data_IF_376160661301
#
_entry.id   IF_376160661301
#
_cell.length_a   1.000
_cell.length_b   1.000
_cell.length_c   1.000
_cell.angle_alpha   90.00
_cell.angle_beta   90.00
_cell.angle_gamma   90.00
#
_symmetry.space_group_name_H-M   'P 1'
#
loop_
_entity.id
_entity.type
_entity.pdbx_description
1 polymer ?
#
# COMPACT_ATOMS: atom_id res chain seq x y z
N UNK A 1 -7.60 27.42 -26.27
CA UNK A 1 -8.02 26.38 -27.10
C UNK A 1 -8.88 26.14 -25.64
N UNK A 2 -10.13 25.57 -25.94
CA UNK A 2 -11.14 25.19 -25.36
C UNK A 2 -10.96 23.98 -24.61
N UNK A 3 -10.43 23.40 -23.60
CA UNK A 3 -10.72 22.01 -22.74
C UNK A 3 -11.73 21.98 -21.98
N UNK A 4 -12.34 20.94 -23.09
CA UNK A 4 -13.67 20.42 -22.72
C UNK A 4 -13.95 19.17 -21.35
N UNK A 5 -14.07 19.86 -20.30
CA UNK A 5 -14.07 18.72 -19.08
C UNK A 5 -15.14 18.41 -19.33
N UNK A 6 -15.19 16.96 -19.41
CA UNK A 6 -15.90 15.78 -19.19
C UNK A 6 -15.39 14.91 -17.92
N UNK A 7 -16.03 14.99 -17.09
CA UNK A 7 -15.63 14.21 -16.41
C UNK A 7 -16.49 12.52 -16.70
N UNK A 8 -15.64 11.96 -17.09
CA UNK A 8 -15.14 10.59 -17.58
C UNK A 8 -15.80 9.65 -16.56
N UNK A 9 -17.32 9.04 -16.85
CA UNK A 9 -18.12 8.14 -15.64
C UNK A 9 -18.66 7.29 -16.47
N UNK A 10 -17.95 6.08 -16.26
CA UNK A 10 -18.27 4.74 -17.07
C UNK A 10 -19.11 4.22 -15.89
N UNK A 11 -20.19 3.87 -16.53
CA UNK A 11 -21.21 3.08 -15.91
C UNK A 11 -21.70 2.20 -16.83
N UNK A 12 -22.04 0.81 -16.58
CA UNK A 12 -23.20 -0.12 -17.18
C UNK A 12 -23.98 -0.88 -16.26
N UNK A 13 -25.52 -0.26 -16.93
CA UNK A 13 -26.65 -0.48 -15.80
C UNK A 13 -26.72 -2.00 -15.75
N UNK A 14 -26.03 -2.84 -15.03
CA UNK A 14 -26.52 -4.58 -14.81
C UNK A 14 -26.62 -4.68 -13.47
N UNK A 15 -28.24 -4.31 -13.15
CA UNK A 15 -28.90 -4.77 -11.94
C UNK A 15 -28.78 -6.55 -12.09
N UNK A 16 -28.33 -7.20 -11.33
CA UNK A 16 -28.34 -8.50 -10.03
C UNK A 16 -27.54 -9.82 -11.26
N UNK A 17 -26.79 -10.96 -10.97
CA UNK A 17 -26.35 -11.69 -11.33
C UNK A 17 -26.74 -12.55 -12.21
N UNK A 18 -26.76 -12.26 -13.68
CA UNK A 18 -26.72 -13.45 -14.69
C UNK A 18 -25.28 -13.87 -15.08
N UNK A 19 -25.35 -15.41 -14.59
CA UNK A 19 -24.32 -16.26 -14.58
C UNK A 19 -23.92 -16.56 -16.60
N UNK A 20 -23.68 -15.27 -17.36
CA UNK A 20 -22.95 -14.53 -18.32
C UNK A 20 -21.96 -13.49 -17.84
N UNK A 21 -20.88 -13.92 -17.62
CA UNK A 21 -19.80 -12.63 -17.34
C UNK A 21 -20.09 -11.67 -18.79
N UNK A 22 -21.02 -10.88 -19.06
CA UNK A 22 -21.12 -9.60 -19.96
C UNK A 22 -19.79 -8.50 -18.76
N UNK A 23 -18.63 -8.69 -19.76
CA UNK A 23 -17.41 -7.42 -18.96
C UNK A 23 -17.44 -6.72 -18.87
N UNK A 24 -16.60 -6.13 -17.53
CA UNK A 24 -17.09 -4.99 -17.12
C UNK A 24 -16.85 -3.94 -18.05
N UNK A 25 -16.85 -2.48 -17.51
CA UNK A 25 -16.29 -1.74 -18.38
C UNK A 25 -14.90 -1.45 -18.36
N UNK A 26 -14.66 -1.25 -19.67
CA UNK A 26 -13.07 -1.03 -20.13
C UNK A 26 -12.89 0.59 -20.53
N UNK A 27 -11.38 1.02 -20.36
CA UNK A 27 -10.71 2.41 -20.32
C UNK A 27 -9.69 2.32 -20.45
N UNK A 28 -9.03 2.16 -21.98
CA UNK A 28 -7.78 1.59 -22.31
C UNK A 28 -7.76 2.73 -23.34
N UNK A 29 -5.98 3.21 -23.60
CA UNK A 29 -5.44 3.48 -24.20
C UNK A 29 -5.71 5.24 -24.14
N UNK A 30 -6.43 6.07 -23.36
CA UNK A 30 -6.46 7.36 -22.68
C UNK A 30 -5.44 8.41 -22.27
N UNK A 31 -5.62 9.87 -22.63
CA UNK A 31 -5.24 10.49 -21.73
C UNK A 31 -6.43 11.75 -21.50
N UNK A 32 -6.45 11.39 -19.82
CA UNK A 32 -7.74 12.23 -19.23
C UNK A 32 -6.49 13.16 -18.31
N UNK A 33 -6.84 14.25 -18.89
CA UNK A 33 -6.12 15.86 -18.05
C UNK A 33 -7.34 16.82 -17.84
N UNK A 34 -6.07 17.53 -16.94
CA UNK A 34 -7.07 19.08 -16.45
C UNK A 34 -8.36 19.03 -16.57
N UNK A 35 -9.12 18.06 -15.53
CA UNK A 35 -10.32 18.07 -14.93
C UNK A 35 -10.69 18.79 -13.67
N UNK A 36 -11.38 19.26 -13.25
CA UNK A 36 -11.88 19.98 -12.56
C UNK A 36 -11.85 19.29 -10.83
N UNK A 37 -12.34 17.93 -10.85
CA UNK A 37 -12.50 17.71 -9.46
C UNK A 37 -11.76 16.03 -9.99
N UNK A 38 -12.60 14.79 -10.20
CA UNK A 38 -12.60 13.30 -10.57
C UNK A 38 -11.63 13.18 -12.04
N UNK A 39 -10.88 12.91 -12.01
CA UNK A 39 -10.32 12.59 -13.08
C UNK A 39 -11.25 11.06 -14.21
N UNK A 40 -11.01 10.06 -13.93
CA UNK A 40 -11.69 9.10 -14.10
C UNK A 40 -12.71 8.47 -12.61
N UNK A 41 -13.78 8.25 -12.69
CA UNK A 41 -14.69 7.33 -12.13
C UNK A 41 -15.30 6.18 -12.43
N UNK A 42 -15.43 4.89 -11.93
CA UNK A 42 -15.80 3.83 -12.26
C UNK A 42 -16.58 3.21 -11.02
N UNK A 43 -17.82 2.91 -11.44
CA UNK A 43 -18.77 2.14 -10.69
C UNK A 43 -19.07 0.66 -10.34
N UNK A 44 -18.44 -0.37 -10.90
CA UNK A 44 -18.90 -1.14 -11.52
C UNK A 44 -17.62 -2.49 -11.13
N UNK A 45 -18.28 -3.64 -11.08
CA UNK A 45 -17.85 -4.84 -11.21
C UNK A 45 -16.91 -5.11 -12.35
N UNK A 46 -15.89 -5.79 -12.74
CA UNK A 46 -14.84 -6.48 -13.89
C UNK A 46 -14.17 -5.37 -14.27
N UNK A 47 -14.46 -4.15 -13.92
CA UNK A 47 -13.84 -2.91 -14.21
C UNK A 47 -12.46 -3.58 -14.93
N UNK A 48 -12.01 -2.62 -16.43
CA UNK A 48 -10.27 -2.85 -16.40
C UNK A 48 -9.97 -1.45 -16.96
N UNK A 49 -8.86 -1.15 -16.31
CA UNK A 49 -8.71 0.94 -16.56
C UNK A 49 -7.18 0.09 -16.98
N UNK A 50 -6.77 0.52 -18.11
CA UNK A 50 -5.20 -0.25 -18.53
C UNK A 50 -4.47 1.24 -19.48
N UNK A 51 -3.34 1.42 -19.77
CA UNK A 51 -3.18 2.23 -20.61
C UNK A 51 -3.39 3.91 -20.58
N UNK A 52 -3.58 4.26 -19.30
CA UNK A 52 -4.19 5.31 -19.25
C UNK A 52 -3.47 6.54 -18.59
N UNK A 53 -2.94 7.57 -19.00
CA UNK A 53 -2.80 9.26 -18.74
C UNK A 53 -3.95 9.76 -18.29
N UNK A 54 -3.40 9.12 -16.30
CA UNK A 54 -4.50 10.43 -15.51
C UNK A 54 -3.91 11.35 -15.01
N UNK A 55 -3.79 12.84 -15.30
CA UNK A 55 -3.39 14.04 -14.35
C UNK A 55 -3.80 14.89 -14.31
N UNK A 56 -2.71 15.80 -13.15
CA UNK A 56 -3.47 17.64 -13.35
C UNK A 56 -5.11 17.57 -12.88
N UNK A 57 -5.69 16.27 -12.35
CA UNK A 57 -7.15 16.01 -11.91
C UNK A 57 -7.25 17.18 -10.70
N UNK A 58 -8.20 18.13 -10.25
CA UNK A 58 -8.20 19.01 -8.99
C UNK A 58 -8.07 18.03 -8.36
N UNK A 59 -8.87 16.68 -8.28
CA UNK A 59 -8.95 16.58 -6.45
C UNK A 59 -8.63 15.32 -6.47
N UNK A 60 -9.23 14.44 -7.46
CA UNK A 60 -8.61 12.93 -7.55
C UNK A 60 -8.15 12.49 -8.52
N UNK A 61 -7.25 11.65 -9.24
CA UNK A 61 -7.16 11.08 -10.32
C UNK A 61 -8.33 9.72 -10.95
N UNK A 62 -8.50 8.35 -9.92
CA UNK A 62 -8.96 7.70 -10.00
C UNK A 62 -9.97 7.38 -9.33
N UNK A 63 -11.01 7.95 -8.95
CA UNK A 63 -12.07 7.36 -8.12
C UNK A 63 -12.67 6.03 -8.45
N UNK A 64 -12.78 4.73 -7.54
CA UNK A 64 -13.78 3.98 -7.74
C UNK A 64 -14.11 3.40 -6.40
N UNK A 65 -15.35 2.85 -6.31
CA UNK A 65 -16.06 2.61 -5.50
C UNK A 65 -17.36 1.37 -5.40
N UNK A 66 -17.38 0.43 -5.06
CA UNK A 66 -18.19 -0.89 -5.25
C UNK A 66 -17.72 -1.77 -6.28
N UNK A 67 -16.67 -1.69 -6.59
CA UNK A 67 -16.01 -2.10 -8.19
C UNK A 67 -15.43 -3.69 -7.92
N UNK A 68 -16.00 -4.59 -7.62
CA UNK A 68 -15.31 -6.03 -7.61
C UNK A 68 -14.47 -6.10 -9.07
N UNK A 69 -13.52 -7.40 -8.99
CA UNK A 69 -12.46 -7.77 -9.73
C UNK A 69 -12.14 -6.70 -10.49
N UNK A 70 -11.42 -5.40 -10.33
CA UNK A 70 -11.34 -4.59 -10.73
C UNK A 70 -9.62 -4.15 -11.30
N UNK A 71 -9.39 -4.08 -12.37
CA UNK A 71 -7.77 -4.08 -12.52
C UNK A 71 -7.58 -2.62 -13.47
N UNK A 72 -6.17 -2.34 -12.46
CA UNK A 72 -5.52 -1.32 -13.02
C UNK A 72 -4.41 -1.15 -12.95
N UNK A 73 -3.87 -1.23 -14.54
CA UNK A 73 -2.62 -1.35 -14.87
C UNK A 73 -2.00 -1.26 -16.04
N UNK A 74 -0.43 -1.05 -15.94
CA UNK A 74 0.54 0.00 -16.84
C UNK A 74 -0.41 1.47 -17.53
N UNK A 75 -0.63 2.18 -15.97
CA UNK A 75 -1.03 3.44 -16.46
C UNK A 75 0.00 4.79 -15.46
N UNK A 76 0.05 5.86 -15.75
CA UNK A 76 0.85 6.82 -15.63
C UNK A 76 -0.57 7.99 -14.66
N UNK A 77 -0.49 7.83 -13.08
CA UNK A 77 -1.65 8.42 -12.24
C UNK A 77 -0.58 9.40 -11.65
N UNK A 78 -0.23 10.76 -12.42
CA UNK A 78 0.05 11.81 -11.77
C UNK A 78 0.04 13.11 -11.62
N UNK A 79 0.76 13.48 -10.34
CA UNK A 79 0.39 14.87 -10.13
C UNK A 79 -1.20 15.74 -10.34
N UNK A 80 -2.14 14.72 -9.99
CA UNK A 80 -3.67 14.85 -9.13
C UNK A 80 -3.46 15.36 -7.74
N UNK A 81 -5.07 15.69 -7.75
CA UNK A 81 -5.05 16.86 -6.81
C UNK A 81 -4.53 18.27 -7.08
N UNK A 82 -4.54 18.38 -8.22
CA UNK A 82 -3.39 19.59 -8.34
C UNK A 82 -4.03 21.06 -8.05
N UNK A 83 -5.43 21.25 -7.61
CA UNK A 83 -6.16 22.26 -6.69
C UNK A 83 -6.00 22.31 -5.15
N UNK A 84 -5.21 21.28 -4.68
CA UNK A 84 -4.75 21.01 -3.08
C UNK A 84 -5.79 20.83 -2.53
N UNK A 85 -6.74 20.12 -2.78
CA UNK A 85 -7.87 19.54 -1.36
C UNK A 85 -6.89 18.80 -0.03
N UNK A 86 -7.65 19.12 0.58
CA UNK A 86 -7.20 18.15 1.82
C UNK A 86 -6.83 16.76 1.54
N UNK A 87 -6.29 16.29 1.89
CA UNK A 87 -5.47 15.16 2.00
C UNK A 87 -6.71 14.01 2.35
N UNK A 88 -7.14 14.05 3.58
CA UNK A 88 -8.38 13.02 3.72
C UNK A 88 -9.59 13.73 3.78
N UNK A 89 -10.76 13.00 3.41
CA UNK A 89 -10.88 11.70 2.88
C UNK A 89 -10.65 10.73 1.98
N UNK A 90 -10.51 11.97 0.67
CA UNK A 90 -10.60 11.59 -0.69
C UNK A 90 -9.20 11.67 -1.62
N UNK A 91 -8.64 12.70 -1.36
CA UNK A 91 -7.95 13.69 -2.93
C UNK A 91 -6.40 12.46 -2.99
N UNK A 92 -5.96 12.73 -4.37
CA UNK A 92 -4.91 12.25 -4.30
C UNK A 92 -4.79 11.60 -6.17
N UNK A 93 -4.26 10.19 -6.06
CA UNK A 93 -4.15 9.78 -7.46
C UNK A 93 -4.85 8.55 -7.57
N UNK A 94 -5.03 7.68 -6.75
CA UNK A 94 -6.04 6.74 -6.88
C UNK A 94 -6.88 6.45 -5.61
N UNK A 95 -8.35 6.45 -5.75
CA UNK A 95 -8.86 6.06 -4.04
C UNK A 95 -10.17 4.94 -4.36
N UNK A 96 -9.84 3.72 -3.98
CA UNK A 96 -11.38 2.29 -4.03
C UNK A 96 -11.44 1.93 -3.08
N UNK A 97 -12.70 1.99 -3.34
CA UNK A 97 -13.62 1.50 -1.86
C UNK A 97 -14.75 0.36 -1.73
N UNK A 98 -14.77 0.16 -0.81
CA UNK A 98 -15.89 -1.31 -1.00
C UNK A 98 -15.69 -2.12 -1.80
N UNK A 99 -14.54 -2.69 -2.56
CA UNK A 99 -14.34 -3.51 -3.21
C UNK A 99 -13.14 -4.86 -3.36
N UNK A 100 -13.78 -5.82 -4.41
CA UNK A 100 -12.97 -7.43 -3.63
C UNK A 100 -12.14 -7.84 -4.87
N UNK A 101 -11.30 -8.38 -4.75
CA UNK A 101 -10.29 -8.90 -5.91
C UNK A 101 -9.41 -7.86 -6.93
N UNK A 102 -9.47 -6.91 -6.30
CA UNK A 102 -8.70 -5.75 -6.88
C UNK A 102 -7.06 -5.86 -7.13
N UNK A 103 -6.95 -5.82 -8.57
CA UNK A 103 -5.45 -5.53 -9.04
C UNK A 103 -4.97 -4.50 -9.32
N UNK A 104 -4.01 -3.73 -9.04
CA UNK A 104 -3.29 -2.51 -9.34
C UNK A 104 -1.90 -2.79 -9.73
N UNK A 105 -1.49 -3.16 -10.93
CA UNK A 105 0.01 -3.33 -11.48
C UNK A 105 0.54 -2.78 -12.28
N UNK A 106 1.68 -2.86 -12.14
CA UNK A 106 2.64 -1.73 -13.74
C UNK A 106 1.97 -0.72 -13.40
N UNK A 107 1.92 0.41 -12.69
CA UNK A 107 1.49 1.84 -13.08
C UNK A 107 2.58 2.60 -12.36
N UNK A 108 2.74 4.10 -12.98
CA UNK A 108 3.64 4.80 -12.46
C UNK A 108 2.25 5.29 -11.77
N UNK A 109 2.62 5.92 -10.61
CA UNK A 109 1.40 6.42 -9.34
C UNK A 109 2.67 7.44 -9.00
N UNK A 110 2.71 8.58 -9.09
CA UNK A 110 4.05 9.42 -9.26
C UNK A 110 3.28 11.01 -9.07
N UNK A 111 4.14 12.07 -7.78
CA UNK A 111 3.87 13.11 -7.65
C UNK A 111 2.66 14.00 -7.44
N UNK A 112 1.58 12.89 -6.77
CA UNK A 112 0.27 13.59 -6.44
C UNK A 112 0.40 14.48 -5.57
N UNK A 113 -0.37 15.49 -5.07
CA UNK A 113 -0.47 16.22 -4.55
C UNK A 113 -0.94 15.90 -2.68
N UNK A 114 -1.35 14.64 -2.54
CA UNK A 114 -1.76 13.93 -1.54
C UNK A 114 -1.10 12.14 -1.75
N UNK A 115 -1.93 11.34 -1.00
CA UNK A 115 -1.31 10.10 -1.47
C UNK A 115 -1.82 9.36 -2.82
N UNK A 116 -0.67 8.22 -2.79
CA UNK A 116 -0.67 8.06 -4.33
C UNK A 116 -1.54 6.56 -4.41
N UNK A 117 -1.70 5.71 -3.95
CA UNK A 117 -2.73 4.90 -4.08
C UNK A 117 -3.62 4.46 -2.70
N UNK A 118 -4.96 4.75 -2.35
CA UNK A 118 -5.56 4.60 -1.38
C UNK A 118 -6.91 3.57 -1.23
N UNK A 119 -7.00 2.65 -0.62
CA UNK A 119 -7.52 1.42 -0.62
C UNK A 119 -8.56 1.67 0.80
N UNK A 120 -9.33 2.03 0.57
CA UNK A 120 -10.47 2.18 2.11
C UNK A 120 -11.55 1.54 2.01
N UNK A 121 -12.39 1.50 3.63
CA UNK A 121 -13.60 1.23 3.47
C UNK A 121 -14.31 -0.47 2.50
N UNK A 122 -13.64 -1.61 3.68
CA UNK A 122 -14.26 -2.33 3.62
C UNK A 122 -13.27 -3.11 1.67
N UNK A 123 -12.13 -2.79 1.36
CA UNK A 123 -11.13 -3.55 0.53
C UNK A 123 -10.46 -4.75 0.31
N UNK A 124 -10.82 -5.76 -0.14
CA UNK A 124 -10.69 -7.19 0.67
C UNK A 124 -10.27 -8.05 -0.58
N UNK A 125 -9.20 -8.84 -0.23
CA UNK A 125 -7.97 -9.73 -1.70
C UNK A 125 -7.51 -8.48 -2.50
N UNK A 126 -7.27 -7.70 -2.11
CA UNK A 126 -6.21 -6.82 -3.27
C UNK A 126 -4.63 -7.45 -3.65
N UNK A 127 -4.17 -6.64 -4.77
CA UNK A 127 -2.81 -7.25 -5.15
C UNK A 127 -2.42 -5.62 -5.70
N UNK A 128 -1.40 -5.38 -4.97
CA UNK A 128 -0.52 -3.98 -5.50
C UNK A 128 1.02 -4.69 -6.04
N UNK A 129 0.86 -4.52 -7.32
CA UNK A 129 2.02 -5.48 -7.34
C UNK A 129 3.22 -4.68 -8.46
N UNK A 130 3.95 -4.54 -8.11
CA UNK A 130 5.29 -3.95 -9.43
C UNK A 130 4.99 -2.41 -9.69
N UNK A 131 4.35 -1.70 -9.19
CA UNK A 131 4.33 -0.39 -9.17
C UNK A 131 5.40 0.60 -8.52
N UNK A 132 5.59 1.74 -9.42
CA UNK A 132 6.65 3.00 -9.18
C UNK A 132 5.33 3.69 -8.79
N UNK A 133 5.82 4.04 -7.09
CA UNK A 133 4.63 4.94 -6.31
C UNK A 133 6.05 6.02 -5.73
N UNK A 134 6.19 7.25 -6.60
CA UNK A 134 6.96 7.91 -6.18
C UNK A 134 6.44 9.84 -5.76
N UNK A 135 7.13 10.01 -4.55
CA UNK A 135 7.07 11.40 -4.55
C UNK A 135 5.54 12.19 -4.82
N UNK A 136 4.90 11.40 -3.69
CA UNK A 136 3.65 11.25 -3.51
C UNK A 136 3.64 12.23 -1.96
N UNK A 137 3.03 13.51 -2.38
CA UNK A 137 3.34 14.18 -0.62
C UNK A 137 3.01 13.80 0.69
N UNK A 138 1.95 12.88 0.67
CA UNK A 138 1.47 12.60 2.42
C UNK A 138 1.92 10.54 1.69
N UNK A 139 1.11 9.97 1.84
CA UNK A 139 1.63 8.22 1.94
C UNK A 139 1.71 7.76 0.14
N UNK A 140 2.40 6.59 -0.19
CA UNK A 140 2.74 6.41 -0.97
C UNK A 140 1.17 5.49 -1.70
N UNK A 141 1.25 4.44 -0.76
CA UNK A 141 0.22 3.65 -0.74
C UNK A 141 -0.31 3.51 0.70
N UNK A 142 -1.91 3.81 0.62
CA UNK A 142 -2.26 3.10 2.25
C UNK A 142 -3.96 2.22 1.68
N UNK A 143 -3.39 1.29 2.91
CA UNK A 143 -4.56 0.34 3.33
C UNK A 143 -5.51 0.29 3.92
N UNK A 144 -6.50 1.19 4.21
CA UNK A 144 -6.94 1.65 5.01
C UNK A 144 -8.65 0.91 5.54
N UNK A 145 -8.56 0.38 6.80
CA UNK A 145 -9.99 -0.21 6.86
C UNK A 145 -10.52 -1.76 5.93
N UNK A 146 -9.44 -2.53 5.84
CA UNK A 146 -9.51 -3.14 4.60
C UNK A 146 -8.60 -4.69 5.22
N UNK A 147 -8.79 -5.78 4.22
CA UNK A 147 -8.32 -6.93 4.59
C UNK A 147 -7.48 -7.69 3.37
N UNK A 148 -6.58 -8.22 3.98
CA UNK A 148 -6.22 -9.85 2.96
C UNK A 148 -5.45 -8.86 1.28
N UNK A 149 -4.23 -8.40 1.61
CA UNK A 149 -3.79 -7.76 0.71
C UNK A 149 -2.40 -8.65 0.57
N UNK A 150 -1.43 -8.13 -0.49
CA UNK A 150 -0.78 -8.46 -1.19
C UNK A 150 0.11 -7.27 -1.76
N UNK A 151 1.14 -6.77 -1.33
CA UNK A 151 1.77 -5.41 -1.70
C UNK A 151 3.20 -5.97 -2.16
N UNK A 152 3.33 -6.41 -3.39
CA UNK A 152 4.83 -6.67 -3.69
C UNK A 152 5.41 -6.34 -5.19
N UNK A 153 7.16 -6.08 -4.82
CA UNK A 153 7.92 -5.69 -6.25
C UNK A 153 7.54 -4.01 -6.59
N UNK A 154 7.18 -3.28 -5.76
CA UNK A 154 6.67 -1.87 -5.77
C UNK A 154 8.20 -1.39 -5.28
N UNK A 155 8.43 -0.39 -6.05
CA UNK A 155 9.34 0.70 -5.98
C UNK A 155 8.71 2.03 -5.33
N UNK A 156 9.10 2.06 -3.58
CA UNK A 156 7.63 3.42 -2.75
C UNK A 156 9.11 4.23 -2.40
N UNK A 157 9.22 5.44 -3.44
CA UNK A 157 10.09 6.65 -2.50
C UNK A 157 9.65 7.70 -2.19
N UNK A 158 10.17 8.67 -1.50
CA UNK A 158 9.30 9.98 -1.11
C UNK A 158 8.15 10.01 0.16
N UNK A 159 7.80 11.36 0.27
CA UNK A 159 6.54 11.49 0.67
C UNK A 159 6.94 11.46 2.53
N UNK A 160 5.40 11.88 2.84
CA UNK A 160 5.81 11.19 4.49
C UNK A 160 5.87 9.64 5.08
N UNK A 161 4.91 9.03 4.49
CA UNK A 161 4.97 7.79 4.70
C UNK A 161 5.09 6.48 3.08
N UNK A 162 5.91 5.61 3.08
CA UNK A 162 6.06 4.82 2.06
C UNK A 162 4.30 4.05 2.23
N UNK A 163 4.58 3.56 2.75
CA UNK A 163 2.83 1.82 3.23
C UNK A 163 2.34 2.74 4.47
N UNK A 164 0.87 2.42 4.74
CA UNK A 164 0.46 3.05 5.69
C UNK A 164 -0.47 1.51 5.73
N UNK A 165 -0.81 0.72 6.95
CA UNK A 165 -1.59 -0.47 7.39
C UNK A 165 -2.64 0.23 8.46
N UNK A 166 -3.86 0.94 8.27
CA UNK A 166 -4.58 0.98 9.18
C UNK A 166 -5.64 0.96 9.26
N UNK A 167 -5.97 -0.11 10.45
CA UNK A 167 -7.42 -1.14 10.99
C UNK A 167 -7.46 -1.83 9.64
N UNK A 168 -6.65 -2.77 9.31
CA UNK A 168 -6.18 -3.79 8.27
C UNK A 168 -5.58 -4.97 8.48
N UNK A 169 -6.10 -6.06 7.99
CA UNK A 169 -5.21 -7.19 8.62
C UNK A 169 -4.93 -8.48 7.11
N UNK A 170 -4.26 -9.03 7.61
CA UNK A 170 -3.86 -10.30 6.40
C UNK A 170 -3.16 -9.80 5.09
N UNK A 171 -2.11 -9.21 5.89
CA UNK A 171 -1.30 -8.09 4.87
C UNK A 171 0.64 -8.52 4.60
N UNK A 172 0.05 -9.03 3.28
CA UNK A 172 1.33 -9.81 2.62
C UNK A 172 2.35 -8.34 1.96
N UNK A 173 3.78 -7.92 2.73
CA UNK A 173 4.39 -7.02 2.46
C UNK A 173 5.82 -7.70 1.41
N UNK A 174 5.61 -7.89 0.12
CA UNK A 174 6.98 -8.84 0.03
C UNK A 174 8.18 -8.51 -0.89
N UNK A 175 9.07 -8.45 -0.88
CA UNK A 175 9.91 -7.14 -2.01
C UNK A 175 10.03 -6.51 -2.84
N UNK A 176 9.80 -5.16 -1.92
CA UNK A 176 9.51 -3.83 -2.24
C UNK A 176 10.59 -2.71 -1.88
N UNK A 177 10.93 -1.93 -2.54
CA UNK A 177 11.85 -1.13 -2.27
C UNK A 177 11.56 0.05 -1.96
N UNK A 178 11.75 0.45 -0.70
CA UNK A 178 10.91 1.55 0.24
C UNK A 178 11.75 2.57 0.44
N UNK A 179 11.80 3.75 0.14
CA UNK A 179 13.16 5.15 0.58
C UNK A 179 12.38 5.94 0.24
N UNK A 180 13.29 7.39 1.19
CA UNK A 180 12.89 8.95 0.83
C UNK A 180 12.15 9.12 1.94
N UNK A 181 11.73 8.74 2.39
CA UNK A 181 10.29 9.03 3.21
C UNK A 181 10.67 10.29 4.53
N UNK A 182 10.08 11.18 4.45
CA UNK A 182 9.85 11.70 5.77
C UNK A 182 9.94 10.90 7.26
N UNK A 183 8.82 10.80 7.62
CA UNK A 183 8.60 10.14 8.74
C UNK A 183 8.63 8.42 8.78
N UNK A 184 7.72 7.56 7.62
CA UNK A 184 7.90 6.40 8.23
C UNK A 184 7.53 5.44 6.55
N UNK A 185 8.66 4.28 6.70
CA UNK A 185 8.76 3.76 5.50
C UNK A 185 7.49 2.78 5.55
N UNK A 186 7.01 1.80 6.74
CA UNK A 186 5.99 1.08 6.82
C UNK A 186 5.30 1.95 7.94
N UNK A 187 4.13 2.04 7.94
CA UNK A 187 3.89 2.46 8.82
C UNK A 187 2.33 1.83 9.41
N UNK A 188 1.74 1.14 10.49
CA UNK A 188 0.81 -0.03 10.90
C UNK A 188 0.64 0.54 12.15
N UNK A 189 -0.86 0.54 11.84
CA UNK A 189 -2.26 1.22 13.19
C UNK A 189 -3.27 0.68 13.05
N UNK A 190 -3.77 1.19 14.54
CA UNK A 190 -4.86 0.65 15.06
C UNK A 190 -5.63 2.01 15.35
N UNK A 191 -6.82 1.75 14.86
CA UNK A 191 -7.84 2.93 15.89
C UNK A 191 -9.17 2.44 16.37
N UNK A 192 -9.97 3.08 17.49
CA UNK A 192 -11.14 2.33 17.65
C UNK A 192 -12.42 1.75 16.83
N UNK A 193 -12.22 2.03 15.43
CA UNK A 193 -13.22 1.70 14.48
C UNK A 193 -13.09 0.02 14.43
N UNK A 194 -14.33 -0.46 14.41
CA UNK A 194 -14.66 -2.17 13.79
C UNK A 194 -15.87 -1.80 12.87
N UNK A 195 -15.67 -2.90 11.95
CA UNK A 195 -16.88 -3.12 10.56
C UNK A 195 -18.30 -3.47 11.66
N UNK A 196 -18.16 -3.95 12.61
CA UNK A 196 -19.71 -4.64 13.02
C UNK A 196 -20.40 -3.49 13.65
N UNK A 197 -19.87 -2.50 14.17
CA UNK A 197 -20.14 -1.25 14.79
C UNK A 197 -20.09 0.50 14.42
N UNK A 198 -19.27 0.38 13.20
CA UNK A 198 -19.58 1.60 12.70
C UNK A 198 -20.67 2.06 12.01
N UNK A 199 -20.44 3.68 11.62
CA UNK A 199 -21.72 4.11 10.95
C UNK A 199 -21.73 4.21 9.69
N UNK A 200 -20.54 3.73 8.56
CA UNK A 200 -20.15 3.79 7.79
C UNK A 200 -18.84 2.94 7.35
N UNK A 201 -18.73 2.82 5.53
CA UNK A 201 -17.38 2.14 5.57
C UNK A 201 -17.52 0.58 5.08
N UNK A 202 -18.83 0.39 5.28
CA UNK A 202 -18.48 -1.39 5.27
C UNK A 202 -19.23 -1.46 3.77
N UNK A 203 -18.95 -2.46 3.25
CA UNK A 203 -19.98 -2.83 1.88
C UNK A 203 -20.90 -3.14 1.93
N UNK A 204 -22.30 -2.39 1.51
CA UNK A 204 -23.58 -3.35 1.83
C UNK A 204 -24.19 -4.34 0.94
N UNK A 205 -23.25 -5.03 0.00
CA UNK A 205 -23.13 -6.31 -0.53
C UNK A 205 -22.55 -7.68 -0.02
N UNK A 206 -22.24 -7.39 1.37
CA UNK A 206 -22.03 -8.45 2.26
C UNK A 206 -22.98 -8.09 3.56
N UNK A 207 -22.73 -9.16 4.43
CA UNK A 207 -23.52 -9.50 5.64
C UNK A 207 -22.83 -7.96 6.22
N UNK A 208 -23.42 -7.89 7.64
CA UNK A 208 -22.54 -6.93 8.32
C UNK A 208 -23.37 -7.45 9.87
N UNK A 209 -21.78 -7.66 10.65
CA UNK A 209 -20.58 -7.88 10.33
C UNK A 209 -20.07 -8.62 8.69
N UNK A 210 -19.21 -8.16 8.30
CA UNK A 210 -18.69 -9.46 7.42
C UNK A 210 -17.61 -10.17 7.56
N UNK A 211 -18.20 -11.50 7.83
CA UNK A 211 -16.76 -12.23 8.71
C UNK A 211 -15.16 -12.29 7.57
N UNK A 212 -15.35 -11.66 6.70
CA UNK A 212 -14.15 -11.84 6.32
C UNK A 212 -13.70 -10.08 6.20
N UNK A 213 -13.66 -9.06 7.07
CA UNK A 213 -13.46 -8.09 7.14
C UNK A 213 -13.98 -7.38 8.59
N UNK A 214 -12.89 -6.94 9.55
CA UNK A 214 -12.99 -6.99 11.01
C UNK A 214 -12.20 -5.46 11.65
N UNK A 215 -11.91 -4.72 10.46
CA UNK A 215 -11.24 -3.49 11.17
C UNK A 215 -10.04 -3.65 11.91
N UNK A 216 -9.59 -5.31 12.25
CA UNK A 216 -8.42 -5.14 13.44
C UNK A 216 -7.30 -5.20 12.96
N UNK A 217 -6.32 -4.12 13.27
CA UNK A 217 -4.67 -4.52 13.14
C UNK A 217 -3.80 -5.43 13.27
N UNK A 218 -3.64 -6.81 12.12
CA UNK A 218 -2.53 -8.15 12.19
C UNK A 218 -2.38 -8.97 11.01
N UNK A 219 -1.55 -9.75 11.53
CA UNK A 219 -1.53 -11.33 10.74
C UNK A 219 -0.70 -10.47 9.66
N UNK A 220 0.57 -9.76 9.75
CA UNK A 220 1.11 -8.79 8.69
C UNK A 220 2.87 -9.95 8.40
N UNK A 221 2.79 -9.66 7.27
CA UNK A 221 4.40 -10.00 6.70
C UNK A 221 4.92 -9.18 5.92
N UNK A 222 6.02 -8.67 6.70
CA UNK A 222 6.90 -7.77 6.30
C UNK A 222 8.46 -8.60 5.20
N UNK A 223 8.53 -8.93 4.37
CA UNK A 223 9.32 -9.76 4.07
C UNK A 223 9.78 -9.32 2.87
N UNK A 224 11.33 -9.96 3.02
CA UNK A 224 12.35 -9.36 1.71
C UNK A 224 12.07 -7.84 1.12
N UNK A 225 12.00 -6.88 1.73
CA UNK A 225 11.94 -5.55 1.58
C UNK A 225 13.51 -5.02 1.86
N UNK A 226 13.58 -4.20 0.87
CA UNK A 226 14.87 -3.06 0.99
C UNK A 226 14.11 -2.05 1.12
N UNK A 227 15.10 -1.57 2.65
CA UNK A 227 14.66 0.03 3.12
C UNK A 227 16.12 1.10 2.89
N UNK A 228 15.68 1.85 2.23
CA UNK A 228 16.85 3.16 1.89
C UNK A 228 16.27 3.65 2.89
N UNK A 229 17.50 5.05 3.32
CA UNK A 229 17.31 6.21 3.66
C UNK A 229 16.25 6.54 3.72
N UNK A 230 15.76 7.21 5.18
CA UNK A 230 14.62 8.07 5.29
C UNK A 230 14.67 9.01 7.07
N UNK A 231 13.06 9.22 7.53
CA UNK A 231 13.05 9.87 7.97
C UNK A 231 12.11 8.55 9.43
N UNK A 232 12.09 9.51 10.87
CA UNK A 232 11.76 8.72 11.84
C UNK A 232 11.59 6.96 11.97
N UNK A 233 11.28 6.34 11.59
CA UNK A 233 11.48 5.26 11.59
C UNK A 233 10.83 3.99 9.95
N UNK A 234 11.76 2.61 9.71
CA UNK A 234 11.82 2.31 8.56
C UNK A 234 10.35 1.77 8.84
N UNK A 235 10.24 0.68 9.76
CA UNK A 235 8.78 0.17 10.50
C UNK A 235 7.94 0.64 11.83
N UNK A 236 6.98 1.08 11.78
CA UNK A 236 6.47 1.97 12.86
C UNK A 236 5.23 1.16 13.24
N UNK A 237 4.88 0.25 14.24
CA UNK A 237 3.89 -0.37 15.03
C UNK A 237 3.58 0.50 15.96
N UNK A 238 2.25 0.96 16.20
CA UNK A 238 1.31 1.60 17.27
C UNK A 238 0.14 1.36 17.34
N UNK A 239 -0.80 0.47 18.15
CA UNK A 239 -2.30 0.78 18.94
C UNK A 239 -1.73 1.72 19.59
N UNK A 240 -2.95 3.40 19.08
CA UNK A 240 -2.74 4.63 19.50
C UNK A 240 -3.92 4.90 20.54
N UNK A 241 -5.22 3.03 20.61
CA UNK A 241 -6.37 3.74 20.68
C UNK A 241 -7.05 2.57 21.58
N UNK A 242 -6.89 1.49 21.36
CA UNK A 242 -7.42 -0.06 21.77
C UNK A 242 -6.86 -0.82 22.71
N UNK A 243 -5.34 -0.16 23.20
CA UNK A 243 -4.42 -1.14 24.36
C UNK A 243 -4.17 -2.56 23.84
N UNK A 244 -4.01 -2.14 22.39
CA UNK A 244 -3.41 -3.61 20.98
C UNK A 244 -1.88 -3.50 21.45
N UNK A 245 -1.17 -4.35 22.13
CA UNK A 245 0.50 -4.04 21.89
C UNK A 245 0.94 -4.78 20.41
N UNK A 246 2.01 -4.67 19.60
CA UNK A 246 2.59 -5.04 18.39
C UNK A 246 2.50 -5.93 18.67
N UNK A 247 2.85 -6.94 19.93
CA UNK A 247 2.93 -8.15 20.04
C UNK A 247 1.75 -9.40 19.54
N UNK A 248 0.71 -8.99 19.95
CA UNK A 248 -0.68 -9.20 19.40
C UNK A 248 -1.30 -8.90 18.81
N UNK A 249 -0.58 -8.33 17.67
CA UNK A 249 -0.42 -8.32 15.66
C UNK A 249 -0.27 -9.30 15.61
N UNK A 250 0.56 -9.95 15.53
CA UNK A 250 0.72 -11.46 14.18
C UNK A 250 1.71 -11.14 13.68
N UNK A 251 2.89 -10.22 13.48
CA UNK A 251 3.20 -9.15 12.45
C UNK A 251 4.46 -10.03 12.59
N UNK A 252 5.63 -10.40 11.51
CA UNK A 252 6.71 -10.60 11.15
C UNK A 252 7.30 -10.43 10.35
N UNK A 253 8.75 -10.09 10.74
CA UNK A 253 9.92 -9.06 9.54
C UNK A 253 10.87 -9.42 9.71
N UNK A 254 11.06 -10.32 8.57
CA UNK A 254 11.70 -11.22 8.29
C UNK A 254 12.48 -11.17 6.39
N UNK A 255 14.00 -11.86 6.30
CA UNK A 255 14.32 -11.40 4.86
C UNK A 255 14.50 -9.82 4.93
N UNK A 256 14.31 -9.27 5.47
CA UNK A 256 14.66 -7.55 5.05
C UNK A 256 16.10 -6.72 5.17
N UNK A 257 16.18 -5.90 4.30
CA UNK A 257 17.56 -5.16 4.71
C UNK A 257 17.24 -3.99 4.80
N UNK A 258 17.83 -3.51 5.94
CA UNK A 258 17.04 -2.34 6.39
C UNK A 258 18.44 -1.17 6.21
N UNK A 259 18.25 0.14 6.57
CA UNK A 259 19.12 0.81 7.21
C UNK A 259 19.40 0.78 8.20
N UNK A 260 20.52 1.52 8.40
CA UNK A 260 21.69 1.36 9.85
C UNK A 260 21.08 2.62 10.18
N UNK A 261 20.95 2.48 12.10
CA UNK A 261 21.37 3.31 12.91
C UNK A 261 22.01 3.36 13.68
N UNK A 262 22.67 4.93 13.85
CA UNK A 262 23.79 4.68 14.34
C UNK A 262 23.55 6.19 15.52
N UNK A 263 22.89 7.32 14.72
CA UNK A 263 22.67 8.72 15.82
C UNK A 263 21.14 8.69 15.53
N UNK A 264 20.90 9.41 16.30
CA UNK A 264 19.13 9.83 17.14
C UNK A 264 18.60 10.50 15.34
N UNK A 265 19.12 10.99 14.78
CA UNK A 265 19.17 11.99 13.84
C UNK A 265 18.08 10.78 12.49
N UNK A 266 19.14 9.61 12.27
CA UNK A 266 18.68 9.06 11.42
C UNK A 266 16.94 7.96 11.79
N UNK A 267 16.69 7.24 10.72
CA UNK A 267 15.45 6.62 10.89
C UNK A 267 15.75 5.54 11.99
N UNK A 268 14.52 5.11 13.08
CA UNK A 268 14.77 3.72 14.01
C UNK A 268 14.46 2.58 12.80
N UNK A 269 14.78 1.51 13.03
CA UNK A 269 14.78 0.23 12.00
C UNK A 269 13.16 -0.06 12.63
N UNK A 270 12.88 -0.51 13.76
CA UNK A 270 11.55 -0.48 13.94
C UNK A 270 11.47 -0.29 15.08
N UNK A 271 9.98 0.51 15.23
CA UNK A 271 9.44 0.73 16.42
C UNK A 271 8.54 -0.01 16.71
N UNK A 272 8.49 -0.65 17.80
CA UNK A 272 6.97 -1.52 19.09
C UNK A 272 6.79 -0.84 19.68
N UNK A 273 5.01 -0.73 19.33
CA UNK A 273 3.99 -0.14 20.31
C UNK A 273 3.93 -1.08 21.22
N UNK A 274 3.86 -0.85 22.68
CA UNK A 274 2.76 -1.41 23.88
C UNK A 274 1.55 -1.74 23.95
N UNK A 275 1.16 -2.38 24.54
CA UNK A 275 -0.21 -1.89 24.88
C UNK A 275 -0.88 -0.90 25.67
N UNK A 276 -0.16 0.16 25.72
CA UNK A 276 -0.53 1.40 26.04
C UNK A 276 -0.90 2.38 25.72
N UNK A 277 -1.18 1.85 24.14
CA UNK A 277 -1.55 3.33 23.44
C UNK A 277 -0.41 4.12 23.15
N UNK A 278 0.82 4.50 23.73
CA UNK A 278 1.50 5.31 23.77
C UNK A 278 3.29 5.00 23.65
N UNK A 279 3.54 3.93 24.08
CA UNK A 279 4.84 3.83 24.51
C UNK A 279 5.26 3.19 23.37
N UNK A 280 6.39 3.40 22.60
CA UNK A 280 7.19 2.68 21.52
C UNK A 280 8.28 2.49 21.78
N UNK A 281 9.13 0.94 21.89
CA UNK A 281 10.25 0.78 21.88
C UNK A 281 10.86 0.48 20.75
N UNK A 282 12.02 1.37 20.52
CA UNK A 282 13.02 1.43 19.58
C UNK A 282 13.76 0.03 19.33
N UNK A 283 13.73 -0.59 18.45
CA UNK A 283 14.42 -1.77 18.10
C UNK A 283 15.75 -1.42 16.99
N UNK A 284 16.91 -0.98 17.17
CA UNK A 284 17.58 0.00 16.53
C UNK A 284 18.76 -0.74 15.82
N UNK A 285 18.51 -2.26 15.71
CA UNK A 285 19.73 -3.09 14.87
C UNK A 285 18.85 -4.15 14.57
N UNK A 286 19.60 -4.80 13.82
CA UNK A 286 19.12 -6.05 12.94
C UNK A 286 19.43 -6.75 14.22
N UNK A 287 20.65 -7.03 15.31
CA UNK A 287 20.72 -7.72 16.56
C UNK A 287 19.41 -7.22 17.52
N UNK A 288 19.24 -6.65 17.66
CA UNK A 288 17.85 -5.97 18.70
C UNK A 288 16.57 -6.76 17.74
N UNK A 289 16.23 -7.01 16.76
CA UNK A 289 15.13 -7.27 16.26
C UNK A 289 15.49 -9.54 15.83
N UNK A 290 16.29 -9.13 16.14
CA UNK A 290 16.96 -11.09 16.33
C UNK A 290 16.66 -11.04 17.65
N UNK A 291 16.93 -10.89 18.88
CA UNK A 291 16.89 -11.00 20.25
C UNK A 291 15.44 -10.94 20.85
N UNK A 292 14.53 -9.75 20.21
CA UNK A 292 13.01 -9.66 19.96
C UNK A 292 12.50 -11.26 19.56
N UNK A 293 13.08 -11.46 18.30
CA UNK A 293 12.21 -12.55 17.63
C UNK A 293 13.38 -13.67 17.13
N UNK A 294 14.13 -14.99 17.29
CA UNK A 294 15.26 -15.65 16.99
C UNK A 294 15.18 -16.17 15.48
N UNK A 295 13.76 -16.25 15.11
CA UNK A 295 13.48 -16.45 13.56
C UNK A 295 13.72 -15.58 12.39
N UNK A 296 13.44 -14.34 13.08
CA UNK A 296 13.87 -12.88 11.58
C UNK A 296 15.01 -12.66 11.67
N UNK A 297 15.33 -13.22 10.46
CA UNK A 297 16.91 -13.01 9.73
C UNK A 297 16.27 -11.64 9.10
N UNK A 298 17.42 -10.91 9.32
CA UNK A 298 17.55 -9.46 8.49
C UNK A 298 18.96 -9.00 8.61
N UNK A 299 19.33 -8.32 7.68
CA UNK A 299 20.64 -7.73 7.08
C UNK A 299 20.49 -6.11 7.36
N UNK A 300 21.61 -5.43 7.79
CA UNK A 300 21.91 -3.67 7.71
C UNK A 300 22.73 -3.29 7.23
N UNK A 301 22.55 -2.06 6.46
CA UNK A 301 24.02 -1.36 5.79
C UNK A 301 25.03 -0.96 6.70
N UNK A 302 26.03 -0.52 6.16
CA UNK A 302 27.43 -0.37 7.18
C UNK A 302 27.67 1.33 6.79
N UNK A 303 26.12 1.87 6.30
CA UNK A 303 26.38 3.64 6.65
C UNK A 303 24.57 3.58 6.33
N UNK A 304 24.39 4.70 6.53
CA UNK A 304 23.00 5.33 5.89
C UNK A 304 22.94 5.37 4.27
N UNK A 305 22.35 4.98 3.14
CA UNK A 305 22.04 4.71 1.97
C UNK A 305 20.99 4.88 1.47
N UNK A 306 20.64 5.88 0.36
CA UNK A 306 19.59 5.82 -0.28
C UNK A 306 19.60 4.12 -1.09
N UNK A 307 18.44 3.99 -1.92
CA UNK A 307 18.39 2.68 -2.25
C UNK A 307 19.31 2.14 -3.33
N UNK A 308 19.56 3.22 -4.22
CA UNK A 308 20.92 3.02 -5.03
C UNK A 308 22.25 2.32 -4.30
N UNK A 309 22.24 3.18 -2.90
CA UNK A 309 23.45 2.74 -2.42
C UNK A 309 23.57 1.55 -1.92
N UNK A 310 22.49 0.47 -1.69
CA UNK A 310 22.39 -0.60 -1.11
C UNK A 310 22.77 -1.77 -1.75
N UNK A 311 23.45 -1.57 -3.19
CA UNK A 311 22.95 -2.53 -4.51
C UNK A 311 24.27 -3.71 -3.87
N UNK A 312 25.27 -3.38 -3.15
CA UNK A 312 26.16 -4.42 -2.82
C UNK A 312 25.71 -4.89 -1.56
N UNK A 313 24.95 -4.61 -0.39
CA UNK A 313 24.26 -5.38 0.35
C UNK A 313 23.49 -6.42 0.21
N UNK A 314 22.28 -6.07 -0.94
CA UNK A 314 20.97 -7.03 -1.50
C UNK A 314 22.01 -8.42 -2.22
N UNK A 315 23.09 -7.82 -2.82
CA UNK A 315 23.32 -9.02 -3.83
C UNK A 315 23.95 -9.98 -2.80
N UNK A 316 24.91 -9.59 -1.36
CA UNK A 316 25.66 -10.35 -0.80
C UNK A 316 24.83 -11.04 0.51
N UNK A 317 23.40 -10.13 0.25
CA UNK A 317 22.51 -11.11 1.58
C UNK A 317 21.84 -12.05 1.58
N UNK A 318 21.89 -12.70 -0.07
CA UNK A 318 20.39 -13.28 -0.62
C UNK A 318 20.07 -15.01 0.57
N UNK A 319 21.34 -15.44 1.31
CA UNK A 319 21.23 -16.36 2.62
C UNK A 319 19.96 -15.91 3.46
N UNK A 320 19.23 -14.92 3.52
CA UNK A 320 18.58 -14.36 4.58
C UNK A 320 17.00 -14.25 3.37
N UNK A 321 16.86 -14.20 3.11
CA UNK A 321 16.30 -14.00 1.71
C UNK A 321 14.95 -15.18 2.46
N UNK A 322 13.44 -14.54 2.77
CA UNK A 322 12.49 -15.94 2.91
C UNK A 322 11.85 -15.99 1.94
N UNK A 323 11.48 -17.30 2.04
CA UNK A 323 11.34 -18.17 0.84
C UNK A 323 9.83 -17.25 0.20
N UNK A 324 10.17 -17.22 -1.03
CA UNK A 324 8.83 -16.04 -1.51
C UNK A 324 7.15 -17.19 -2.11
N UNK A 325 6.36 -17.25 -1.31
CA UNK A 325 5.33 -18.18 -1.15
C UNK A 325 4.75 -18.33 -3.07
N UNK A 326 4.30 -19.22 -3.47
CA UNK A 326 4.48 -19.22 -4.50
C UNK A 326 3.14 -18.62 -5.39
N UNK A 327 2.14 -18.16 -4.51
CA UNK A 327 1.35 -17.32 -5.02
C UNK A 327 1.40 -15.89 -5.28
N UNK A 328 2.99 -15.35 -4.37
CA UNK A 328 3.36 -14.05 -4.50
C UNK A 328 4.32 -14.32 -5.52
N UNK A 329 5.03 -15.44 -5.69
CA UNK A 329 5.64 -15.68 -6.68
C UNK A 329 5.12 -15.58 -8.30
N UNK A 330 3.88 -16.32 -8.22
CA UNK A 330 3.51 -15.93 -9.65
C UNK A 330 2.42 -14.51 -9.92
N UNK A 331 2.62 -14.31 -8.42
CA UNK A 331 1.84 -12.52 -9.37
C UNK A 331 2.52 -11.67 -9.44
N UNK A 332 4.50 -11.81 -8.71
CA UNK A 332 5.76 -11.19 -9.47
C UNK A 332 6.23 -11.26 -11.02
N UNK A 333 5.48 -12.53 -11.97
CA UNK A 333 6.22 -13.56 -12.53
C UNK A 333 7.70 -14.02 -12.59
N UNK A 334 7.91 -14.18 -10.74
CA UNK A 334 9.40 -15.33 -10.53
C UNK A 334 8.73 -16.05 -10.06
N UNK A 335 10.05 -17.53 -10.37
CA UNK A 335 9.86 -18.21 -9.95
C UNK A 335 9.60 -18.73 -8.24
N UNK A 336 9.13 -19.62 -7.59
CA UNK A 336 8.76 -19.30 -6.12
C UNK A 336 10.22 -19.74 -5.78
N UNK A 337 11.56 -20.38 -6.55
CA UNK A 337 12.90 -20.53 -5.52
C UNK A 337 13.83 -19.19 -6.24
N UNK A 338 13.17 -18.00 -6.67
CA UNK A 338 13.59 -16.85 -6.70
C UNK A 338 13.93 -16.02 -4.96
N UNK A 339 15.44 -16.04 -5.33
CA UNK A 339 15.76 -14.89 -3.80
C UNK A 339 16.13 -13.98 -4.63
N UNK A 340 15.59 -12.72 -3.75
CA UNK A 340 15.93 -11.54 -3.52
C UNK A 340 15.44 -10.08 -2.33
N UNK A 341 16.22 -9.32 -2.32
CA UNK A 341 15.51 -8.48 -1.42
C UNK A 341 15.49 -7.32 -2.13
N UNK A 342 14.04 -6.13 -2.03
CA UNK A 342 13.94 -5.29 -2.78
C UNK A 342 13.12 -5.95 -3.64
N UNK A 343 12.29 -4.85 -4.49
CA UNK A 343 11.90 -5.09 -5.93
C UNK A 343 12.61 -5.40 -6.72
N UNK A 344 11.73 -6.75 -7.80
CA UNK A 344 12.54 -7.22 -9.01
C UNK A 344 12.86 -6.76 -9.76
#
# INVERSE_FOLDING_TARGET
>A
MASASVATRLRTRTRAPSASATPGPTAENLVIQDNAMIGLNLENNGGTLSRLTVERSGMLGVGTNASYDLSITDSVIRQNNWQRFKEAPVSGGIKITRSRGVTVSNNDISRNYSSGLWLDESVYDSKVIGNTVEGNEWTGIQLELSSKAVVAGNTITGGKAGLQLMDTDDVRVYNNSIGGFSQYGIKVTQDERRQATAPTGQDRRRPIPDPTMTWVTGKITIANNAFGSGGYYQVFVLDSKTHRSADSMGITVTGNAFNQRRTTAQATLVGWGAGDNKTVTRLDSVAALSAKNGSWRNVETSGVLDLGGMGSLLASSLGIVSTLPADVAALLGQPGTARRIGAF
#
